data_IF_393448270501
#
_entry.id   IF_393448270501
#
_cell.length_a   1.000
_cell.length_b   1.000
_cell.length_c   1.000
_cell.angle_alpha   90.00
_cell.angle_beta   90.00
_cell.angle_gamma   90.00
#
_symmetry.space_group_name_H-M   'P 1'
#
loop_
_entity.id
_entity.type
_entity.pdbx_description
1 polymer ?
#
# COMPACT_ATOMS: atom_id res chain seq x y z
N UNK A 1 -55.31 39.44 37.94
CA UNK A 1 -53.88 38.88 37.06
C UNK A 1 -53.42 39.44 35.57
N UNK A 2 -52.86 40.10 35.82
CA UNK A 2 -51.51 40.21 35.49
C UNK A 2 -51.07 40.69 34.42
N UNK A 3 -50.59 41.17 33.63
CA UNK A 3 -49.22 41.84 32.88
C UNK A 3 -49.18 41.39 31.89
N UNK A 4 -48.17 42.16 30.79
CA UNK A 4 -48.04 43.37 30.31
C UNK A 4 -47.15 43.84 28.96
N UNK A 5 -47.82 44.44 28.48
CA UNK A 5 -47.49 44.76 26.86
C UNK A 5 -46.12 45.21 27.12
N UNK A 6 -44.71 44.18 26.07
CA UNK A 6 -43.99 45.18 25.17
C UNK A 6 -43.29 44.56 23.49
N UNK A 7 -43.58 45.26 22.34
CA UNK A 7 -43.18 46.51 22.20
C UNK A 7 -41.17 46.03 22.18
N UNK A 8 -41.03 46.23 20.62
CA UNK A 8 -39.73 45.81 20.66
C UNK A 8 -39.60 45.68 19.04
N UNK A 9 -39.56 47.06 18.42
CA UNK A 9 -38.96 46.61 16.54
C UNK A 9 -37.07 46.60 16.81
N UNK A 10 -36.79 45.55 15.88
CA UNK A 10 -35.38 45.85 15.14
C UNK A 10 -34.34 44.64 14.85
N UNK A 11 -33.33 45.11 14.12
CA UNK A 11 -32.47 44.42 12.81
C UNK A 11 -32.88 43.23 12.48
N UNK A 12 -32.45 43.15 11.22
CA UNK A 12 -31.52 42.96 9.97
C UNK A 12 -30.54 42.42 10.27
N UNK A 13 -29.60 41.94 10.35
CA UNK A 13 -27.78 41.51 9.56
C UNK A 13 -27.90 40.10 10.02
N UNK A 14 -26.72 40.30 8.53
CA UNK A 14 -25.96 39.27 8.04
C UNK A 14 -25.97 37.66 8.55
N UNK A 15 -26.31 36.87 7.46
CA UNK A 15 -25.43 36.69 6.43
C UNK A 15 -24.60 35.48 6.82
N UNK A 16 -24.37 33.88 5.75
CA UNK A 16 -23.47 33.26 6.27
C UNK A 16 -23.71 31.99 7.61
N UNK A 17 -23.86 30.87 6.89
CA UNK A 17 -23.81 29.74 5.47
C UNK A 17 -24.37 28.74 5.45
N UNK A 18 -24.31 28.58 4.53
CA UNK A 18 -24.76 26.73 4.24
C UNK A 18 -23.26 26.40 5.03
N UNK A 19 -23.97 25.60 5.84
CA UNK A 19 -22.93 24.44 6.36
C UNK A 19 -23.77 23.17 6.20
N UNK A 20 -23.56 23.03 4.64
CA UNK A 20 -23.41 21.25 4.60
C UNK A 20 -22.57 20.88 5.03
N UNK A 21 -22.59 20.14 5.88
CA UNK A 21 -20.96 19.64 6.61
C UNK A 21 -20.43 18.58 5.25
N UNK A 22 -20.01 19.23 4.62
CA UNK A 22 -18.91 19.00 3.42
C UNK A 22 -18.37 17.86 4.46
N UNK A 23 -18.13 16.42 4.09
CA UNK A 23 -17.53 15.44 4.35
C UNK A 23 -16.02 15.77 4.72
N UNK A 24 -15.17 16.16 5.72
CA UNK A 24 -14.04 16.65 5.73
C UNK A 24 -13.63 15.11 5.85
N UNK A 25 -13.40 14.75 3.66
CA UNK A 25 -12.25 13.75 3.30
C UNK A 25 -11.22 14.11 4.49
N UNK A 26 -10.87 12.82 5.70
CA UNK A 26 -10.51 12.24 5.90
C UNK A 26 -9.74 10.96 4.81
N UNK A 27 -9.15 11.09 4.12
CA UNK A 27 -8.10 10.69 3.44
C UNK A 27 -7.74 9.46 4.60
N UNK A 28 -7.94 8.40 4.66
CA UNK A 28 -7.23 7.77 6.20
C UNK A 28 -6.33 6.20 4.95
N UNK A 29 -5.31 7.53 5.03
CA UNK A 29 -4.15 6.69 4.99
C UNK A 29 -2.99 6.16 5.64
N UNK A 30 -2.32 5.19 5.36
CA UNK A 30 -1.38 4.48 6.13
C UNK A 30 0.02 4.16 5.21
N UNK A 31 0.96 5.01 5.36
CA UNK A 31 2.05 4.86 4.69
C UNK A 31 3.05 4.18 5.10
N UNK A 32 3.70 3.35 4.10
CA UNK A 32 5.13 2.41 5.40
C UNK A 32 6.05 2.35 4.24
N UNK A 33 7.11 1.72 4.61
CA UNK A 33 8.27 1.60 3.66
C UNK A 33 9.17 0.42 4.10
N UNK A 34 9.32 -1.09 3.31
CA UNK A 34 10.24 -2.09 3.49
C UNK A 34 11.51 -1.32 3.34
N UNK A 35 12.80 -1.41 4.21
CA UNK A 35 14.12 -1.88 3.42
C UNK A 35 14.72 -2.87 3.39
N UNK A 36 15.24 -3.11 2.29
CA UNK A 36 15.87 -4.88 2.10
C UNK A 36 14.82 -5.78 2.46
N UNK A 37 13.83 -5.24 1.55
CA UNK A 37 12.73 -6.81 1.28
C UNK A 37 13.23 -7.82 0.17
N UNK A 38 12.92 -8.69 0.50
CA UNK A 38 13.87 -10.41 0.21
C UNK A 38 12.71 -10.40 -0.90
N UNK A 39 12.71 -10.79 -2.26
CA UNK A 39 11.86 -11.23 -3.30
C UNK A 39 12.28 -12.50 -3.38
N UNK A 40 11.92 -14.13 -3.40
CA UNK A 40 12.47 -15.12 -3.69
C UNK A 40 11.59 -15.98 -5.30
N UNK A 41 12.19 -15.73 -6.14
CA UNK A 41 11.43 -16.77 -7.50
C UNK A 41 11.00 -18.12 -7.11
N UNK A 42 10.08 -18.77 -7.31
CA UNK A 42 9.91 -20.04 -7.50
C UNK A 42 10.84 -21.11 -8.57
N UNK A 43 11.11 -20.02 -10.08
CA UNK A 43 11.78 -20.70 -10.89
C UNK A 43 12.85 -19.27 -11.44
N UNK A 44 14.25 -19.77 -11.91
CA UNK A 44 14.94 -18.79 -12.63
C UNK A 44 13.98 -17.59 -13.53
N UNK A 45 14.02 -16.40 -12.89
CA UNK A 45 13.60 -15.42 -14.36
C UNK A 45 14.46 -15.22 -15.73
N UNK A 46 14.56 -15.71 -16.73
CA UNK A 46 15.27 -15.01 -17.65
C UNK A 46 14.81 -14.38 -18.92
N UNK A 47 15.41 -13.76 -19.44
CA UNK A 47 14.48 -13.16 -20.71
C UNK A 47 13.80 -13.69 -21.86
N UNK A 48 13.27 -15.15 -21.43
CA UNK A 48 12.09 -15.60 -22.61
C UNK A 48 11.00 -15.51 -21.12
N UNK A 49 9.96 -14.90 -21.65
CA UNK A 49 8.53 -15.16 -20.70
C UNK A 49 8.06 -16.30 -20.29
N UNK A 50 7.92 -16.30 -18.92
CA UNK A 50 6.83 -17.91 -18.52
C UNK A 50 6.74 -17.85 -17.09
N UNK A 51 5.81 -18.56 -17.05
CA UNK A 51 5.18 -18.67 -15.85
C UNK A 51 5.87 -18.97 -14.18
N UNK A 52 5.58 -18.21 -13.31
CA UNK A 52 6.33 -18.56 -11.94
C UNK A 52 5.68 -18.07 -11.08
N UNK A 53 5.74 -18.58 -10.06
CA UNK A 53 5.17 -17.68 -8.43
C UNK A 53 6.55 -17.10 -7.58
N UNK A 54 6.16 -15.81 -6.94
CA UNK A 54 7.09 -15.50 -5.71
C UNK A 54 6.75 -15.28 -4.78
N UNK A 55 7.72 -15.13 -3.30
CA UNK A 55 7.70 -14.91 -2.36
C UNK A 55 8.12 -13.43 -2.09
N UNK A 56 7.79 -12.49 -1.32
CA UNK A 56 8.57 -11.30 -1.26
C UNK A 56 8.24 -11.68 0.46
N UNK A 57 9.09 -10.87 1.05
CA UNK A 57 9.15 -10.84 2.84
C UNK A 57 10.04 -9.40 2.96
N UNK A 58 9.18 -8.46 3.77
CA UNK A 58 9.68 -7.29 4.60
C UNK A 58 9.59 -7.04 5.83
N UNK A 59 10.54 -6.39 6.49
CA UNK A 59 9.93 -5.42 7.95
C UNK A 59 9.42 -4.33 7.38
N UNK A 60 8.56 -3.87 7.83
CA UNK A 60 8.04 -2.15 7.26
C UNK A 60 8.29 -1.36 8.36
N UNK A 61 9.23 -0.22 8.39
CA UNK A 61 9.19 0.78 8.46
C UNK A 61 8.68 2.36 8.60
N UNK A 62 8.76 3.39 9.41
CA UNK A 62 8.78 4.40 8.60
C UNK A 62 6.88 4.76 8.80
N UNK A 63 6.15 3.88 9.17
CA UNK A 63 4.76 3.98 9.29
C UNK A 63 4.03 5.16 9.43
N UNK A 64 3.13 6.09 8.91
CA UNK A 64 2.82 7.02 8.85
C UNK A 64 1.29 7.27 8.87
N UNK A 65 0.41 7.56 9.55
CA UNK A 65 -1.14 7.78 9.32
C UNK A 65 -1.20 9.23 9.58
N UNK A 66 -1.02 10.08 8.11
CA UNK A 66 -1.64 11.30 7.68
C UNK A 66 -2.48 11.92 8.50
N UNK A 67 -4.09 11.01 8.25
CA UNK A 67 -4.92 11.37 9.10
C UNK A 67 -5.31 11.11 10.50
N UNK A 68 -4.49 10.72 11.17
CA UNK A 68 -4.03 9.82 12.43
C UNK A 68 -4.88 8.88 12.83
N UNK A 69 -5.63 8.33 11.59
CA UNK A 69 -6.50 7.17 11.74
C UNK A 69 -6.13 5.67 12.37
N UNK A 70 -4.91 5.42 12.08
CA UNK A 70 -3.96 4.04 12.92
C UNK A 70 -3.02 5.00 13.42
N UNK A 71 -3.44 5.05 14.82
CA UNK A 71 -2.25 6.15 15.60
C UNK A 71 -1.65 5.11 16.63
N UNK A 72 -2.14 3.89 16.30
CA UNK A 72 -1.43 3.02 17.44
C UNK A 72 -0.30 1.88 16.17
N UNK A 73 -0.61 2.25 15.30
CA UNK A 73 1.06 1.25 14.38
C UNK A 73 2.12 2.54 14.27
N UNK A 74 3.04 1.77 14.52
CA UNK A 74 4.33 2.15 14.69
C UNK A 74 5.23 1.47 13.51
N UNK A 75 5.36 -0.11 13.10
CA UNK A 75 5.62 -0.85 12.42
C UNK A 75 4.90 -1.70 11.90
N UNK A 76 5.43 -2.69 11.12
CA UNK A 76 5.17 -3.67 10.48
C UNK A 76 5.69 -5.15 9.89
N UNK A 77 5.45 -5.88 9.40
CA UNK A 77 5.88 -6.91 8.52
C UNK A 77 5.11 -7.33 6.89
N UNK A 78 5.34 -7.48 6.35
CA UNK A 78 4.70 -8.05 5.25
C UNK A 78 5.46 -9.17 4.58
N UNK A 79 4.30 -9.99 4.03
CA UNK A 79 4.36 -11.44 3.58
C UNK A 79 3.63 -11.30 2.28
N UNK A 80 4.26 -11.15 0.69
CA UNK A 80 3.39 -11.13 -0.26
C UNK A 80 3.58 -12.73 -1.15
N UNK A 81 2.69 -13.39 -1.24
CA UNK A 81 2.58 -14.42 -2.63
C UNK A 81 2.09 -13.64 -3.62
N UNK A 82 2.76 -13.94 -5.14
CA UNK A 82 2.49 -13.76 -6.69
C UNK A 82 2.86 -14.46 -7.22
N UNK A 83 1.77 -14.99 -8.54
CA UNK A 83 2.26 -15.71 -9.72
C UNK A 83 2.30 -14.54 -10.82
N UNK A 84 2.58 -14.94 -12.24
CA UNK A 84 2.42 -14.13 -13.09
C UNK A 84 3.26 -14.84 -13.91
N UNK A 85 3.21 -14.17 -15.41
CA UNK A 85 4.28 -14.65 -16.77
C UNK A 85 5.90 -13.50 -16.50
N UNK A 86 6.37 -13.74 -16.13
CA UNK A 86 8.10 -12.77 -15.89
C UNK A 86 8.94 -13.28 -16.51
N UNK A 87 9.88 -11.85 -16.86
CA UNK A 87 10.80 -11.66 -17.82
C UNK A 87 11.76 -10.89 -17.54
N UNK A 88 12.91 -10.87 -17.63
CA UNK A 88 14.04 -9.73 -17.93
C UNK A 88 14.01 -8.73 -18.75
N UNK A 89 13.49 -9.30 -19.92
CA UNK A 89 13.50 -8.70 -21.22
C UNK A 89 11.85 -7.88 -21.48
N UNK A 90 11.05 -8.55 -20.80
CA UNK A 90 9.75 -8.27 -21.55
C UNK A 90 9.06 -7.29 -20.38
N UNK A 91 8.10 -7.09 -20.27
CA UNK A 91 6.84 -6.30 -19.47
C UNK A 91 5.91 -7.45 -18.87
N UNK A 92 6.17 -7.49 -17.39
CA UNK A 92 5.48 -8.82 -17.18
C UNK A 92 4.38 -8.37 -16.19
N UNK A 93 3.30 -9.19 -15.97
CA UNK A 93 1.87 -8.98 -15.68
C UNK A 93 1.85 -9.97 -14.30
N UNK A 94 1.49 -9.69 -13.48
CA UNK A 94 1.67 -10.38 -11.67
C UNK A 94 0.49 -10.48 -11.11
N UNK A 95 -0.15 -10.95 -10.15
CA UNK A 95 -1.61 -11.17 -9.53
C UNK A 95 -0.73 -11.84 -8.39
N UNK A 96 -1.38 -11.02 -7.00
CA UNK A 96 -0.94 -11.97 -5.90
C UNK A 96 -2.37 -11.05 -4.37
N UNK A 97 -1.70 -11.94 -3.52
CA UNK A 97 -1.98 -11.18 -2.14
C UNK A 97 -0.87 -11.41 -1.29
N UNK A 98 -1.33 -9.96 -0.24
CA UNK A 98 -0.49 -9.56 0.75
C UNK A 98 -0.90 -9.39 2.07
N UNK A 99 0.06 -10.11 2.95
CA UNK A 99 -0.74 -9.76 4.61
C UNK A 99 0.30 -9.28 5.21
N UNK A 100 -0.27 -7.95 5.63
CA UNK A 100 0.40 -7.35 6.66
C UNK A 100 0.25 -7.31 8.14
N UNK A 101 1.08 -7.63 8.74
CA UNK A 101 0.84 -7.76 10.79
C UNK A 101 1.31 -6.59 11.00
N UNK A 102 0.33 -5.25 11.60
CA UNK A 102 0.65 -4.56 12.11
C UNK A 102 1.54 -4.23 13.70
N UNK A 103 2.46 -3.63 14.22
CA UNK A 103 2.55 -3.36 15.51
C UNK A 103 3.14 -2.21 16.15
N UNK A 104 2.38 -2.07 17.37
CA UNK A 104 3.07 -0.78 18.07
C UNK A 104 4.36 -0.86 18.59
N UNK A 105 4.79 0.55 19.45
CA UNK A 105 5.60 0.84 19.48
C UNK A 105 6.57 -0.34 20.42
N UNK A 106 6.27 -1.11 21.17
CA UNK A 106 6.00 -2.23 22.14
C UNK A 106 5.84 -3.71 21.93
N UNK A 107 5.95 -3.62 20.23
CA UNK A 107 6.27 -5.09 19.10
C UNK A 107 4.82 -5.58 19.71
N UNK A 108 3.66 -5.41 20.07
CA UNK A 108 2.61 -5.86 20.39
C UNK A 108 1.49 -5.96 19.11
N UNK A 109 1.18 -6.99 18.49
CA UNK A 109 0.37 -6.99 17.40
C UNK A 109 -0.63 -6.18 17.50
N UNK A 110 -1.54 -5.19 16.73
CA UNK A 110 -2.27 -4.33 17.02
C UNK A 110 -3.19 -4.90 15.85
N UNK A 111 -2.81 -5.57 14.22
CA UNK A 111 -3.81 -5.98 13.97
C UNK A 111 -3.47 -6.20 12.60
N UNK A 112 -3.86 -6.57 11.61
CA UNK A 112 -3.58 -7.14 10.03
C UNK A 112 -4.55 -6.92 8.81
N UNK A 113 -3.44 -6.37 8.11
CA UNK A 113 -4.44 -5.97 6.59
C UNK A 113 -3.87 -7.18 5.30
N UNK A 114 -4.85 -7.46 5.13
CA UNK A 114 -5.14 -8.48 3.44
C UNK A 114 -5.29 -7.89 2.37
N UNK A 115 -4.56 -7.55 1.19
CA UNK A 115 -5.08 -7.20 -0.16
C UNK A 115 -4.57 -8.41 -1.04
N UNK A 116 -5.52 -8.33 -1.94
CA UNK A 116 -5.45 -8.98 -3.38
C UNK A 116 -4.85 -7.61 -4.27
N UNK A 117 -3.94 -8.13 -4.98
CA UNK A 117 -3.06 -7.20 -5.69
C UNK A 117 -2.89 -7.66 -7.48
N UNK A 118 -3.29 -6.54 -8.40
CA UNK A 118 -2.36 -6.78 -9.51
C UNK A 118 -1.22 -5.60 -10.16
N UNK A 119 0.22 -6.38 -10.41
CA UNK A 119 0.96 -5.75 -10.92
C UNK A 119 1.69 -5.87 -11.82
N UNK A 120 2.40 -5.19 -12.45
CA UNK A 120 3.55 -5.08 -13.53
C UNK A 120 4.45 -4.53 -13.71
N UNK A 121 5.57 -4.92 -13.97
CA UNK A 121 7.27 -4.95 -14.09
C UNK A 121 7.72 -5.03 -15.17
N UNK A 122 8.61 -4.27 -15.44
CA UNK A 122 9.73 -4.28 -16.42
C UNK A 122 11.12 -3.85 -16.14
N UNK A 123 11.70 -5.17 -15.99
CA UNK A 123 13.34 -4.88 -15.86
C UNK A 123 13.93 -4.09 -16.96
N UNK A 124 14.92 -3.40 -17.24
CA UNK A 124 15.76 -2.73 -17.91
C UNK A 124 17.24 -3.02 -17.83
N UNK A 125 17.67 -3.69 -18.52
CA UNK A 125 18.58 -4.88 -18.37
C UNK A 125 20.12 -3.48 -18.48
N UNK A 126 19.71 -2.63 -19.06
CA UNK A 126 20.98 -1.35 -19.63
C UNK A 126 21.30 -0.47 -18.56
N UNK A 127 19.93 -0.23 -17.65
CA UNK A 127 20.25 0.44 -16.22
C UNK A 127 19.96 0.44 -15.16
N UNK A 128 19.43 -1.32 -15.09
CA UNK A 128 19.76 -2.07 -13.64
C UNK A 128 18.36 -1.52 -12.85
N UNK A 129 17.37 -0.87 -13.40
CA UNK A 129 15.90 -0.22 -13.10
C UNK A 129 15.24 -1.38 -13.40
N UNK A 130 14.48 -1.76 -12.49
CA UNK A 130 13.41 -2.74 -12.07
C UNK A 130 12.39 -1.94 -12.03
N UNK A 131 11.66 -1.46 -12.51
CA UNK A 131 10.20 -0.72 -12.02
C UNK A 131 9.11 -1.86 -11.86
N UNK A 132 8.91 -2.00 -10.63
CA UNK A 132 7.58 -2.79 -10.48
C UNK A 132 6.10 -1.68 -9.91
N UNK A 133 5.00 -1.75 -10.52
CA UNK A 133 3.91 -1.14 -9.57
C UNK A 133 3.03 -2.37 -9.56
N UNK A 134 2.16 -2.00 -8.36
CA UNK A 134 1.28 -3.07 -7.48
C UNK A 134 0.31 -2.17 -7.40
N UNK A 135 -1.22 -2.70 -7.82
CA UNK A 135 -2.43 -1.81 -6.80
C UNK A 135 -3.62 -3.16 -6.76
N UNK A 136 -4.30 -2.47 -5.94
CA UNK A 136 -4.88 -3.86 -5.35
C UNK A 136 -6.28 -3.05 -4.21
N UNK A 137 -6.88 -3.90 -3.41
CA UNK A 137 -8.13 -3.35 -2.42
C UNK A 137 -7.54 -4.05 -1.53
N UNK A 138 -7.88 -4.07 -0.23
CA UNK A 138 -7.59 -4.20 1.09
C UNK A 138 -9.08 -4.96 1.22
N UNK A 139 -8.60 -6.57 1.65
CA UNK A 139 -9.87 -6.82 2.14
C UNK A 139 -10.32 -6.68 3.36
N UNK A 140 -12.34 -6.66 3.08
CA UNK A 140 -13.41 -6.28 4.18
C UNK A 140 -12.75 -7.05 5.77
N UNK A 141 -12.24 -8.32 5.56
CA UNK A 141 -11.76 -8.95 7.20
C UNK A 141 -10.45 -8.47 7.76
N UNK A 142 -9.64 -7.44 7.05
CA UNK A 142 -8.67 -6.62 7.31
C UNK A 142 -9.07 -5.69 8.81
N UNK A 143 -8.40 -5.91 9.48
CA UNK A 143 -8.46 -5.04 10.93
C UNK A 143 -7.85 -3.87 11.42
N UNK A 144 -6.77 -3.55 10.04
CA UNK A 144 -6.51 -1.85 10.41
C UNK A 144 -6.41 -1.71 8.49
N UNK A 145 -6.47 -0.42 8.13
CA UNK A 145 -7.03 -0.25 7.10
C UNK A 145 -8.00 -0.83 5.88
N UNK A 146 -8.88 -1.49 6.41
CA UNK A 146 -9.97 -1.97 5.91
C UNK A 146 -10.73 -1.20 4.67
N UNK A 147 -11.41 -1.58 3.54
CA UNK A 147 -11.63 -1.13 2.54
C UNK A 147 -10.85 0.01 1.73
N UNK A 148 -9.49 0.25 2.11
CA UNK A 148 -8.60 1.24 1.59
C UNK A 148 -7.71 0.66 0.19
N UNK A 149 -7.73 1.06 -0.51
CA UNK A 149 -7.02 0.65 -1.60
C UNK A 149 -5.58 0.52 -0.98
N UNK A 150 -4.52 -0.23 -2.24
CA UNK A 150 -3.25 -0.21 -1.89
C UNK A 150 -2.36 0.02 -3.44
N UNK A 151 -1.71 0.45 -3.15
CA UNK A 151 -0.35 1.28 -4.07
C UNK A 151 1.13 0.88 -3.60
N UNK A 152 1.12 0.12 -4.26
CA UNK A 152 2.77 -0.15 -4.07
C UNK A 152 4.21 -0.17 -5.41
N UNK A 153 4.85 0.17 -4.83
CA UNK A 153 6.10 0.11 -5.97
C UNK A 153 7.41 -0.65 -5.18
N UNK A 154 8.30 -1.26 -5.86
CA UNK A 154 9.24 -1.93 -5.86
C UNK A 154 10.66 -1.44 -6.24
N UNK A 155 11.14 -1.50 -5.88
CA UNK A 155 13.06 -0.98 -6.44
C UNK A 155 14.19 -2.06 -5.77
N UNK A 156 14.31 -2.72 -7.01
CA UNK A 156 15.71 -3.75 -6.29
C UNK A 156 16.55 -3.10 -5.90
N UNK A 157 17.68 -3.03 -4.88
CA UNK A 157 19.16 -3.12 -4.94
C UNK A 157 19.60 -3.99 -4.78
N UNK A 158 19.57 -5.54 -4.96
CA UNK A 158 20.08 -6.01 -5.24
C UNK A 158 19.66 -7.69 -6.04
N UNK A 159 20.72 -8.39 -6.33
CA UNK A 159 19.77 -9.66 -7.68
C UNK A 159 20.75 -10.62 -7.31
N UNK A 160 20.64 -11.57 -7.22
CA UNK A 160 20.59 -13.20 -7.33
C UNK A 160 20.46 -13.90 -8.57
N UNK A 161 22.06 -14.29 -9.10
CA UNK A 161 21.97 -14.60 -10.53
C UNK A 161 21.57 -13.93 -11.68
N UNK A 162 21.34 -14.20 -12.94
CA UNK A 162 21.71 -13.85 -14.12
C UNK A 162 20.71 -13.91 -14.97
N UNK A 163 19.84 -13.01 -16.31
CA UNK A 163 18.95 -13.11 -16.90
C UNK A 163 19.25 -13.79 -18.18
N UNK A 164 20.44 -14.26 -18.65
CA UNK A 164 21.52 -14.60 -19.15
C UNK A 164 22.00 -16.28 -19.03
N UNK A 165 21.92 -16.15 -17.98
CA UNK A 165 22.23 -17.06 -17.41
C UNK A 165 21.13 -18.78 -17.12
N UNK A 166 22.05 -20.13 -17.54
CA UNK A 166 20.67 -21.42 -17.63
C UNK A 166 19.99 -21.07 -16.36
N UNK A 167 20.25 -20.82 -15.02
CA UNK A 167 19.15 -20.67 -13.83
C UNK A 167 18.18 -19.26 -13.49
N UNK A 168 18.40 -18.44 -14.29
CA UNK A 168 18.16 -17.03 -14.25
C UNK A 168 18.54 -16.10 -13.17
N UNK A 169 17.53 -15.11 -12.55
CA UNK A 169 17.32 -14.53 -11.87
C UNK A 169 16.77 -15.22 -10.66
N UNK A 170 17.09 -15.34 -9.21
CA UNK A 170 16.59 -16.08 -8.15
C UNK A 170 16.11 -15.45 -6.97
N UNK A 171 16.27 -14.13 -6.60
CA UNK A 171 16.27 -13.83 -5.92
C UNK A 171 16.72 -12.59 -5.92
N UNK A 172 15.65 -10.86 -5.41
CA UNK A 172 16.31 -9.78 -5.56
C UNK A 172 16.10 -9.31 -4.09
N UNK A 173 16.91 -8.63 -3.57
CA UNK A 173 16.54 -7.61 -2.33
C UNK A 173 15.83 -5.91 -2.68
N UNK A 174 15.11 -5.74 -2.10
CA UNK A 174 15.23 -4.13 -2.73
C UNK A 174 14.35 -3.59 -1.73
N UNK A 175 13.81 -2.05 -2.46
CA UNK A 175 13.03 -1.27 -1.10
C UNK A 175 11.91 -1.10 -1.78
N UNK A 176 10.50 -1.15 -0.80
CA UNK A 176 9.45 -1.10 -0.88
C UNK A 176 8.35 -0.11 -0.62
N UNK A 177 8.24 0.87 -1.31
CA UNK A 177 6.71 1.39 -0.93
C UNK A 177 5.38 0.94 -0.66
N UNK A 178 4.44 1.50 0.34
CA UNK A 178 3.59 1.15 0.22
C UNK A 178 2.49 2.26 0.77
N UNK A 179 1.18 2.48 -0.11
CA UNK A 179 -0.03 3.70 0.66
C UNK A 179 -1.26 2.54 0.85
N UNK A 180 -2.07 3.05 1.69
CA UNK A 180 -2.88 2.32 2.04
C UNK A 180 -4.21 3.74 2.15
N UNK A 181 -4.37 4.00 0.74
CA UNK A 181 -5.52 5.14 0.34
C UNK A 181 -6.96 4.94 0.50
N UNK A 182 -7.97 5.59 1.17
CA UNK A 182 -9.32 5.48 0.77
C UNK A 182 -9.43 5.88 -0.91
N UNK A 183 -10.01 5.67 -1.45
CA UNK A 183 -10.98 6.06 -2.64
C UNK A 183 -11.79 6.56 -2.54
N UNK A 184 -12.12 8.23 -2.81
CA UNK A 184 -13.37 8.83 -2.83
C UNK A 184 -14.08 8.47 -3.96
N UNK A 185 -14.97 7.25 -3.73
CA UNK A 185 -16.69 7.09 -4.45
C UNK A 185 -17.43 8.06 -4.99
#
# INVERSE_FOLDING_TARGET
MATSTAGGLLAALCAAGAGTAHATSLVDNLTCEAKDAALTFAKGVTDTPAANSYTLTGNLINCESMSGAYPNVDHGTVVAVGSGTLSCGATDSFNGNATFTWYDASNRSVGTTTVSFQGGGKGTSASGDISNHETGITNATSTVAPLNNYDSSFAPTGFTGSCTDPGGVTALTGDNFFDFSLIQV
#
